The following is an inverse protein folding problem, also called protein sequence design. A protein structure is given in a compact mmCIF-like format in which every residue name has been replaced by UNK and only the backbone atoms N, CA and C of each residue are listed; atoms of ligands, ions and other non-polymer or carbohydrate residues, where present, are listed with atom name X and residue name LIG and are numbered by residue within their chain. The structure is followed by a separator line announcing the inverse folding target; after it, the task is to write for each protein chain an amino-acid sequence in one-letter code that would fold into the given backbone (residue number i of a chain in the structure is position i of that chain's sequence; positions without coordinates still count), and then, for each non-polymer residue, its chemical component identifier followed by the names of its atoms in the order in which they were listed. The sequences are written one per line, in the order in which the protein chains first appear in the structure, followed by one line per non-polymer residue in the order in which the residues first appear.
data_IF_023261230752
#
_entry.id   IF_023261230752
#
_cell.length_a   1.000
_cell.length_b   1.000
_cell.length_c   1.000
_cell.angle_alpha   90.00
_cell.angle_beta   90.00
_cell.angle_gamma   90.00
#
_symmetry.space_group_name_H-M   'P 1'
#
loop_
_entity.id
_entity.type
_entity.pdbx_description
1 polymer ?
#
# COMPACT_ATOMS: atom_id res chain seq x y z
N UNK A 1 15.06 4.44 -7.44
CA UNK A 1 13.88 4.09 -8.77
C UNK A 1 14.95 4.24 -10.52
N UNK A 2 14.98 3.15 -10.92
CA UNK A 2 14.64 3.49 -12.43
C UNK A 2 13.56 3.61 -12.98
N UNK A 3 13.72 4.14 -13.94
CA UNK A 3 12.83 4.73 -15.02
C UNK A 3 12.77 3.69 -16.62
N UNK A 4 12.10 3.39 -16.66
CA UNK A 4 12.37 2.77 -18.08
C UNK A 4 11.02 2.69 -19.64
N UNK A 5 11.43 3.25 -20.60
CA UNK A 5 10.57 3.26 -21.23
C UNK A 5 10.49 2.18 -22.47
N UNK A 6 9.57 1.12 -22.55
CA UNK A 6 9.53 0.36 -23.30
C UNK A 6 9.50 0.94 -24.93
N UNK A 7 9.91 0.61 -25.46
CA UNK A 7 10.00 1.00 -27.50
C UNK A 7 9.72 -0.48 -28.05
N UNK A 8 10.63 -1.55 -27.25
CA UNK A 8 10.06 -2.52 -28.24
C UNK A 8 9.73 -4.09 -27.40
N UNK A 9 8.71 -4.58 -27.55
CA UNK A 9 8.36 -6.26 -27.27
C UNK A 9 8.32 -7.08 -28.37
N UNK A 10 9.59 -7.67 -27.99
CA UNK A 10 10.25 -9.45 -28.85
C UNK A 10 9.22 -10.06 -28.37
N UNK A 11 8.32 -10.16 -27.17
CA UNK A 11 7.55 -11.38 -26.74
C UNK A 11 8.45 -12.48 -25.04
N UNK A 12 9.75 -11.81 -25.31
CA UNK A 12 10.30 -12.95 -24.81
C UNK A 12 11.50 -11.84 -23.78
N UNK A 13 11.58 -10.28 -24.59
CA UNK A 13 12.53 -9.88 -24.28
C UNK A 13 11.88 -8.39 -24.45
N UNK A 14 12.03 -7.43 -23.46
CA UNK A 14 11.83 -5.83 -23.83
C UNK A 14 13.15 -5.04 -24.31
N UNK A 15 12.88 -4.14 -25.49
CA UNK A 15 13.84 -3.01 -25.80
C UNK A 15 13.52 -2.11 -25.23
N UNK A 16 14.22 -1.57 -24.14
CA UNK A 16 13.95 -0.37 -23.42
C UNK A 16 14.97 1.02 -23.52
N UNK A 17 14.44 2.18 -23.10
CA UNK A 17 15.33 3.14 -23.32
C UNK A 17 15.45 3.50 -21.55
N UNK A 18 16.59 3.73 -20.97
CA UNK A 18 16.53 4.50 -19.64
C UNK A 18 16.56 5.77 -19.56
N UNK A 19 14.98 6.13 -18.55
CA UNK A 19 14.86 7.73 -18.93
C UNK A 19 15.54 7.91 -17.50
N UNK A 20 15.51 7.53 -16.07
CA UNK A 20 16.11 7.62 -15.18
C UNK A 20 17.38 5.85 -14.86
N UNK A 21 18.20 6.76 -14.56
CA UNK A 21 19.19 5.59 -14.47
C UNK A 21 19.59 5.21 -12.57
N UNK A 22 20.05 4.19 -12.93
CA UNK A 22 20.40 3.44 -11.59
C UNK A 22 20.78 2.44 -11.19
N UNK A 23 21.18 1.61 -9.86
CA UNK A 23 21.65 0.28 -9.87
C UNK A 23 20.19 -0.69 -9.65
N UNK A 24 19.79 -2.06 -10.82
CA UNK A 24 19.06 -2.42 -10.50
C UNK A 24 19.53 -3.94 -9.66
N UNK A 25 19.36 -4.37 -8.42
CA UNK A 25 19.57 -5.05 -8.15
C UNK A 25 18.40 -6.87 -8.17
N UNK A 26 18.85 -7.78 -8.17
CA UNK A 26 17.94 -9.05 -8.56
C UNK A 26 16.29 -8.91 -7.67
N UNK A 27 15.72 -9.81 -8.01
CA UNK A 27 14.20 -9.62 -7.75
C UNK A 27 13.76 -8.44 -7.21
N UNK A 28 13.97 -7.23 -7.91
CA UNK A 28 13.28 -6.14 -7.51
C UNK A 28 11.68 -6.05 -8.34
N UNK A 29 11.40 -5.67 -7.89
CA UNK A 29 9.64 -5.45 -8.44
C UNK A 29 9.37 -4.10 -9.41
N UNK A 30 8.60 -4.85 -10.35
CA UNK A 30 8.50 -3.87 -11.58
C UNK A 30 6.85 -3.86 -11.59
N UNK A 31 6.56 -2.05 -11.14
CA UNK A 31 5.75 -1.38 -11.53
C UNK A 31 5.21 -0.88 -13.21
N UNK A 32 4.28 -0.91 -13.62
CA UNK A 32 4.16 -0.43 -15.01
C UNK A 32 2.27 0.17 -14.84
N UNK A 33 2.79 1.57 -14.91
CA UNK A 33 2.06 2.55 -14.02
C UNK A 33 0.92 2.47 -15.52
N UNK A 34 -0.48 3.01 -15.20
CA UNK A 34 -1.49 3.04 -16.07
C UNK A 34 -1.65 1.56 -16.86
N UNK A 35 -0.94 0.43 -16.79
CA UNK A 35 -1.30 -0.72 -17.14
C UNK A 35 -2.43 -1.31 -16.33
N UNK A 36 -3.53 -1.96 -16.67
CA UNK A 36 -4.10 -3.36 -16.17
C UNK A 36 -3.44 -4.64 -16.35
N UNK A 37 -3.05 -4.87 -15.49
CA UNK A 37 -2.49 -6.19 -15.48
C UNK A 37 -3.59 -7.54 -15.27
N UNK A 38 -3.35 -8.71 -16.19
CA UNK A 38 -4.47 -9.26 -16.34
C UNK A 38 -4.13 -10.74 -15.07
N UNK A 39 -3.68 -10.61 -13.63
CA UNK A 39 -3.39 -11.29 -12.79
C UNK A 39 -4.21 -11.47 -12.07
N UNK A 40 -4.85 -12.98 -11.33
CA UNK A 40 -5.45 -13.23 -10.57
C UNK A 40 -5.42 -12.07 -9.43
N UNK A 41 -6.51 -12.01 -8.58
CA UNK A 41 -6.56 -11.21 -7.34
C UNK A 41 -5.73 -11.51 -6.16
N UNK A 42 -5.72 -13.14 -6.14
CA UNK A 42 -5.31 -13.78 -4.94
C UNK A 42 -4.10 -15.24 -6.00
N UNK A 43 -3.09 -15.26 -5.83
CA UNK A 43 -2.42 -16.24 -6.14
C UNK A 43 -2.12 -17.63 -5.82
N UNK A 44 -1.62 -18.54 -5.83
CA UNK A 44 -1.41 -19.79 -4.72
C UNK A 44 -0.49 -19.51 -4.06
N UNK A 45 0.36 -18.87 -4.30
CA UNK A 45 1.33 -18.06 -3.24
C UNK A 45 0.01 -17.67 -1.81
N UNK A 46 -0.16 -16.90 -2.53
CA UNK A 46 -0.92 -15.63 -1.15
C UNK A 46 -2.30 -16.85 -0.78
N UNK A 47 -2.54 -17.84 -1.59
CA UNK A 47 -3.79 -18.80 -0.45
C UNK A 47 -2.87 -19.70 0.64
N UNK A 48 -1.36 -19.78 0.33
CA UNK A 48 -0.94 -20.68 1.04
C UNK A 48 -0.05 -19.93 2.52
N UNK A 49 -0.70 -18.69 2.10
CA UNK A 49 -0.55 -17.41 3.52
C UNK A 49 -1.55 -17.05 4.05
N UNK A 50 -2.32 -17.20 3.21
CA UNK A 50 -3.87 -17.41 3.83
C UNK A 50 -4.05 -18.29 4.82
N UNK A 51 -4.01 -19.39 4.48
CA UNK A 51 -4.02 -20.91 5.46
C UNK A 51 -3.51 -20.91 6.34
N UNK A 52 -2.12 -20.37 6.01
CA UNK A 52 -1.17 -20.50 6.89
C UNK A 52 -1.79 -19.12 8.52
N UNK A 53 -2.20 -17.89 7.95
CA UNK A 53 -2.80 -16.89 8.96
C UNK A 53 -3.76 -17.45 9.67
N UNK A 54 -4.74 -18.34 9.09
CA UNK A 54 -6.00 -19.44 9.81
C UNK A 54 -5.30 -19.77 10.85
N UNK A 55 -4.19 -20.72 10.81
CA UNK A 55 -3.59 -21.52 11.56
C UNK A 55 -2.86 -20.75 12.94
N UNK A 56 -2.69 -19.81 12.47
CA UNK A 56 -1.67 -18.71 13.60
C UNK A 56 -2.55 -18.22 14.08
N UNK A 57 -3.84 -18.11 13.77
CA UNK A 57 -5.15 -17.40 14.45
C UNK A 57 -4.83 -15.69 14.40
N UNK A 58 -4.17 -15.28 13.32
CA UNK A 58 -3.94 -13.84 13.50
C UNK A 58 -5.27 -12.81 12.94
N UNK A 59 -5.71 -11.52 13.92
CA UNK A 59 -6.30 -10.87 14.29
C UNK A 59 -6.82 -10.11 12.50
N UNK A 60 -5.85 -9.69 11.68
CA UNK A 60 -6.16 -8.74 10.81
C UNK A 60 -5.21 -9.35 9.64
N UNK A 61 -5.76 -9.44 8.53
CA UNK A 61 -5.10 -9.39 7.27
C UNK A 61 -5.26 -8.34 6.14
N UNK A 62 -3.79 -8.12 6.04
CA UNK A 62 -3.64 -6.92 4.88
C UNK A 62 -3.25 -7.26 3.73
N UNK A 63 -4.57 -6.62 2.48
CA UNK A 63 -4.21 -7.32 1.14
C UNK A 63 -3.79 -6.44 0.52
N UNK A 64 -2.25 -6.89 0.00
CA UNK A 64 -1.78 -5.52 -1.19
C UNK A 64 -2.02 -5.93 -2.68
N UNK A 65 -1.35 -4.82 -2.87
CA UNK A 65 -2.12 -4.22 -4.50
C UNK A 65 -3.67 -4.65 -4.31
N UNK A 66 -4.82 -4.30 -3.96
CA UNK A 66 -6.20 -5.03 -3.90
C UNK A 66 -6.05 -3.89 -5.24
N UNK A 67 -7.45 -4.44 -6.12
CA UNK A 67 -7.51 -3.80 -7.28
C UNK A 67 -9.20 -3.07 -7.65
N UNK A 68 -10.06 -4.65 -6.79
CA UNK A 68 -11.76 -4.82 -7.06
C UNK A 68 -11.85 -5.30 -5.78
N UNK A 69 -13.27 -5.23 -5.60
CA UNK A 69 -14.26 -5.82 -4.11
C UNK A 69 -13.88 -6.96 -4.35
N UNK A 70 -13.92 -8.17 -5.71
CA UNK A 70 -13.91 -9.35 -5.64
C UNK A 70 -12.78 -9.66 -4.70
N UNK A 71 -11.80 -9.46 -4.94
CA UNK A 71 -10.57 -10.16 -4.38
C UNK A 71 -11.09 -10.10 -2.54
N UNK A 72 -11.24 -9.17 -2.15
CA UNK A 72 -11.84 -9.05 -0.70
C UNK A 72 -12.74 -10.14 -0.50
N UNK A 73 -13.88 -10.12 -1.49
CA UNK A 73 -15.18 -11.38 -1.10
C UNK A 73 -14.48 -12.82 -1.34
N UNK A 74 -13.68 -13.08 -1.74
CA UNK A 74 -13.12 -13.86 -2.36
C UNK A 74 -12.31 -14.35 -0.63
N UNK A 75 -11.68 -14.05 -0.16
CA UNK A 75 -10.68 -14.09 0.77
C UNK A 75 -11.53 -13.72 2.03
N UNK A 76 -13.01 -13.28 2.15
CA UNK A 76 -13.74 -12.87 3.37
C UNK A 76 -14.52 -14.75 3.30
N UNK A 77 -15.03 -15.08 2.11
CA UNK A 77 -15.99 -16.31 1.80
C UNK A 77 -14.74 -17.38 1.98
N UNK A 78 -13.05 -17.34 2.04
CA UNK A 78 -12.30 -18.51 2.80
C UNK A 78 -12.31 -18.81 4.25
N UNK A 79 -12.24 -17.33 4.53
CA UNK A 79 -12.20 -17.03 6.34
C UNK A 79 -13.60 -17.63 6.98
N UNK A 80 -14.69 -17.11 6.24
CA UNK A 80 -15.81 -17.67 6.33
C UNK A 80 -15.84 -19.17 6.42
N UNK A 81 -15.82 -19.76 5.13
CA UNK A 81 -15.95 -21.47 5.77
C UNK A 81 -14.90 -22.26 6.61
N UNK A 82 -13.91 -21.79 7.26
CA UNK A 82 -13.29 -22.28 8.25
C UNK A 82 -13.99 -21.42 9.51
N UNK A 83 -14.84 -21.03 9.71
CA UNK A 83 -15.72 -20.29 10.72
C UNK A 83 -15.12 -19.13 11.40
N UNK A 84 -13.90 -18.63 10.54
CA UNK A 84 -13.20 -17.10 10.83
C UNK A 84 -13.92 -15.25 10.85
N UNK A 85 -13.23 -15.19 11.67
CA UNK A 85 -13.41 -13.40 11.60
C UNK A 85 -11.90 -12.68 11.57
N UNK A 86 -11.40 -12.78 10.81
CA UNK A 86 -10.15 -12.27 10.55
C UNK A 86 -11.15 -10.70 9.67
N UNK A 87 -10.10 -9.43 10.52
CA UNK A 87 -10.26 -7.96 9.80
C UNK A 87 -9.16 -7.95 8.39
N UNK A 88 -10.35 -7.52 7.69
CA UNK A 88 -9.41 -7.75 6.37
C UNK A 88 -8.87 -5.83 6.00
N UNK A 89 -7.83 -5.71 5.34
CA UNK A 89 -7.64 -4.14 5.14
C UNK A 89 -7.04 -4.44 3.76
N UNK A 90 -7.64 -3.30 3.13
CA UNK A 90 -7.55 -3.28 1.63
C UNK A 90 -6.52 -2.08 1.50
N UNK A 91 -4.92 -2.61 1.20
CA UNK A 91 -4.04 -1.24 0.88
C UNK A 91 -4.23 -0.88 -0.99
N UNK A 92 -4.29 -0.01 -0.98
CA UNK A 92 -4.45 1.08 -2.24
C UNK A 92 -3.26 1.29 -2.69
N UNK A 93 -2.82 0.65 -3.64
CA UNK A 93 -1.47 0.94 -4.19
C UNK A 93 -1.07 0.79 -5.64
N UNK A 94 -2.41 1.44 -6.07
CA UNK A 94 -1.99 1.57 -7.82
C UNK A 94 -3.61 2.08 -8.04
N UNK A 95 -3.49 2.73 -9.63
CA UNK A 95 -4.72 3.33 -9.95
C UNK A 95 -6.25 2.56 -10.03
N UNK A 96 -5.50 1.53 -10.40
CA UNK A 96 -7.92 0.48 -10.40
C UNK A 96 -8.15 0.32 -8.97
N UNK A 97 -7.21 0.10 -8.15
CA UNK A 97 -7.69 0.53 -6.40
C UNK A 97 -7.93 1.73 -6.07
N UNK A 98 -7.62 2.87 -6.68
CA UNK A 98 -8.13 4.35 -6.80
C UNK A 98 -9.51 4.60 -7.43
N UNK A 99 -9.82 3.64 -8.62
CA UNK A 99 -10.87 3.90 -9.97
C UNK A 99 -11.89 2.83 -8.89
N UNK A 100 -11.76 1.87 -8.16
CA UNK A 100 -12.80 0.96 -7.40
C UNK A 100 -12.69 1.06 -6.28
N UNK A 101 -12.18 2.79 -5.54
CA UNK A 101 -12.21 3.04 -4.41
C UNK A 101 -13.38 2.11 -3.58
N UNK A 102 -14.63 3.37 -3.30
CA UNK A 102 -15.48 3.35 -2.85
C UNK A 102 -16.80 1.63 -2.54
N UNK A 103 -16.38 0.73 -3.63
CA UNK A 103 -16.71 -0.75 -3.81
C UNK A 103 -15.58 -1.26 -3.20
N UNK A 104 -14.29 -1.09 -2.53
CA UNK A 104 -13.52 -1.56 -2.22
C UNK A 104 -13.99 -1.45 -0.58
N UNK A 105 -13.75 -0.09 -0.33
CA UNK A 105 -14.00 0.35 1.24
C UNK A 105 -15.84 -0.36 1.29
N UNK A 106 -16.42 -0.65 0.82
CA UNK A 106 -17.71 -1.19 1.16
C UNK A 106 -17.73 -2.88 2.21
N UNK A 107 -16.35 -3.68 0.99
CA UNK A 107 -16.83 -4.58 1.45
C UNK A 107 -15.17 -5.08 2.64
N UNK A 108 -14.53 -4.19 2.47
CA UNK A 108 -13.48 -4.18 3.89
C UNK A 108 -13.35 -4.12 5.18
N UNK A 109 -12.94 -4.21 6.64
CA UNK A 109 -12.74 -3.62 7.31
C UNK A 109 -12.17 -2.48 7.81
N UNK A 110 -11.23 -2.03 6.96
CA UNK A 110 -10.62 -0.88 7.03
C UNK A 110 -9.42 -0.65 6.05
N UNK A 111 -8.65 0.70 5.43
CA UNK A 111 -8.41 0.84 4.37
C UNK A 111 -6.53 1.33 4.62
N UNK A 112 -5.37 0.96 4.12
CA UNK A 112 -4.07 1.18 3.94
C UNK A 112 -3.62 1.94 2.77
N UNK A 113 -3.79 3.44 2.74
CA UNK A 113 -2.81 4.60 2.23
C UNK A 113 -1.33 3.86 1.73
N UNK A 114 -1.12 2.92 0.97
CA UNK A 114 0.28 2.64 1.01
C UNK A 114 1.24 3.94 -0.08
N UNK A 115 1.46 4.55 0.33
CA UNK A 115 2.21 5.98 -0.47
C UNK A 115 3.26 5.60 -1.16
N UNK A 116 3.92 4.86 -0.54
CA UNK A 116 5.09 4.15 -1.45
C UNK A 116 4.72 3.58 -3.12
N UNK A 117 3.87 2.49 -2.96
CA UNK A 117 3.83 2.06 -4.24
C UNK A 117 2.91 3.05 -4.82
N UNK A 118 1.96 3.43 -3.93
CA UNK A 118 1.03 3.92 -4.81
C UNK A 118 1.60 5.43 -5.78
N UNK A 119 2.47 6.22 -5.02
CA UNK A 119 3.34 7.29 -5.48
C UNK A 119 3.90 7.30 -6.42
N UNK A 120 4.25 5.80 -6.77
CA UNK A 120 5.21 4.80 -8.43
C UNK A 120 3.99 4.84 -9.18
N UNK A 121 2.43 4.21 -9.25
CA UNK A 121 1.85 4.10 -9.55
C UNK A 121 0.52 5.17 -10.40
N UNK A 122 0.92 6.72 -9.76
CA UNK A 122 0.02 7.23 -9.65
C UNK A 122 0.83 8.98 -10.08
N UNK A 123 0.07 10.09 -10.64
CA UNK A 123 1.23 11.23 -10.57
C UNK A 123 1.27 11.64 -9.44
N UNK A 124 2.63 11.73 -9.02
CA UNK A 124 2.84 12.02 -7.26
C UNK A 124 1.71 13.63 -6.65
N UNK A 125 1.74 14.42 -7.39
CA UNK A 125 0.62 15.52 -7.53
C UNK A 125 -0.63 15.28 -6.82
N UNK A 126 -1.32 13.78 -7.47
CA UNK A 126 -2.39 13.52 -7.17
C UNK A 126 -2.39 12.80 -5.60
N UNK A 127 -1.35 11.80 -5.39
CA UNK A 127 -1.64 11.51 -3.87
C UNK A 127 -1.88 12.39 -2.99
N UNK A 128 -1.70 13.83 -2.46
CA UNK A 128 -2.19 14.20 -1.13
C UNK A 128 -3.55 14.07 -1.27
N UNK A 129 -4.58 14.19 -2.65
CA UNK A 129 -5.87 14.33 -3.02
C UNK A 129 -6.64 13.02 -2.82
N UNK A 130 -5.86 12.05 -3.46
CA UNK A 130 -6.27 10.98 -3.26
C UNK A 130 -6.50 10.06 -1.90
N UNK A 131 -5.11 10.67 -0.89
CA UNK A 131 -5.29 10.13 0.24
C UNK A 131 -6.50 10.65 1.20
N UNK A 132 -6.85 12.37 0.82
CA UNK A 132 -7.80 13.07 1.42
C UNK A 132 -9.20 12.42 1.04
N UNK A 133 -9.83 11.42 -0.18
CA UNK A 133 -10.36 10.82 -0.78
C UNK A 133 -10.56 9.94 0.12
N UNK A 134 -9.85 9.27 0.28
CA UNK A 134 -9.62 7.96 0.50
C UNK A 134 -10.16 8.56 2.26
N UNK A 135 -9.57 9.12 2.91
CA UNK A 135 -9.95 9.44 5.09
C UNK A 135 -11.31 10.11 4.51
N UNK A 136 -11.75 10.84 3.81
CA UNK A 136 -13.24 11.11 3.80
C UNK A 136 -14.11 9.48 3.26
N UNK A 137 -14.16 9.07 2.62
CA UNK A 137 -15.15 7.98 2.41
C UNK A 137 -14.87 6.73 3.29
N UNK A 138 -13.38 6.53 4.43
CA UNK A 138 -13.57 5.69 5.51
C UNK A 138 -14.69 6.77 6.57
N UNK A 139 -13.81 7.53 6.72
CA UNK A 139 -14.77 8.58 7.79
C UNK A 139 -16.73 8.14 7.33
N UNK A 140 -16.50 8.67 6.03
CA UNK A 140 -18.16 8.41 5.76
C UNK A 140 -19.03 6.76 5.84
N UNK A 141 -17.99 5.72 5.29
CA UNK A 141 -18.57 4.53 5.54
C UNK A 141 -18.21 3.83 7.31
N UNK A 142 -17.94 4.50 7.81
CA UNK A 142 -17.57 4.10 9.38
C UNK A 142 -16.39 3.10 9.63
N UNK A 143 -15.04 3.15 8.50
CA UNK A 143 -14.45 2.40 8.12
C UNK A 143 -12.72 2.99 8.50
N UNK A 144 -11.73 1.82 9.39
CA UNK A 144 -10.60 2.39 9.81
C UNK A 144 -9.08 2.70 8.66
N UNK A 145 -9.00 3.32 8.80
CA UNK A 145 -7.62 4.04 7.66
C UNK A 145 -6.40 4.23 8.71
N UNK A 146 -5.38 3.79 7.70
CA UNK A 146 -4.38 3.87 7.80
C UNK A 146 -3.29 4.51 7.35
N UNK A 147 -2.82 5.48 7.44
CA UNK A 147 -1.64 6.01 6.29
C UNK A 147 -0.01 5.54 6.65
N UNK A 148 0.30 4.85 5.92
CA UNK A 148 1.89 4.29 6.14
C UNK A 148 2.78 4.73 5.25
N UNK A 149 3.51 4.64 5.19
CA UNK A 149 5.13 5.00 4.49
C UNK A 149 5.77 6.46 4.19
N UNK A 150 6.88 6.75 4.29
CA UNK A 150 7.29 7.93 4.00
C UNK A 150 6.78 9.04 5.14
N UNK A 151 6.48 8.49 6.27
CA UNK A 151 6.34 9.32 7.14
C UNK A 151 7.69 10.22 8.16
N UNK A 152 8.53 9.12 8.23
CA UNK A 152 9.82 10.00 8.88
C UNK A 152 10.99 9.42 7.85
N UNK A 153 11.04 9.33 7.10
CA UNK A 153 12.10 8.30 5.69
C UNK A 153 13.16 9.50 6.36
N UNK A 154 13.52 10.58 6.66
CA UNK A 154 14.75 11.62 6.87
C UNK A 154 15.38 10.92 7.72
N UNK A 155 14.69 10.54 9.13
CA UNK A 155 14.96 9.56 10.49
C UNK A 155 15.25 8.63 10.59
N UNK A 156 15.65 7.99 9.71
CA UNK A 156 16.51 6.34 8.70
C UNK A 156 17.57 6.83 9.33
N UNK A 157 18.08 8.15 8.80
CA UNK A 157 19.68 8.52 8.68
C UNK A 157 19.84 9.27 9.97
N UNK A 158 18.79 10.51 9.88
CA UNK A 158 19.32 11.61 10.51
C UNK A 158 18.03 11.72 12.01
N UNK A 159 18.88 12.45 13.27
CA UNK A 159 18.21 12.26 14.46
C UNK A 159 16.69 12.80 14.29
N UNK A 160 16.35 13.82 13.62
CA UNK A 160 15.48 14.93 13.70
C UNK A 160 14.74 14.88 12.16
N UNK A 161 13.20 14.98 12.17
CA UNK A 161 12.57 14.90 10.86
C UNK A 161 12.70 16.18 10.17
N UNK A 162 12.07 15.99 9.15
CA UNK A 162 11.93 17.48 8.28
C UNK A 162 10.49 18.25 9.03
N UNK A 163 11.25 19.47 8.66
CA UNK A 163 9.27 20.27 8.97
C UNK A 163 8.47 19.20 7.93
N UNK A 164 8.59 18.89 7.03
CA UNK A 164 7.82 18.03 5.37
C UNK A 164 6.99 17.30 6.45
N UNK A 165 7.76 16.08 6.94
CA UNK A 165 7.65 15.27 7.64
C UNK A 165 6.37 15.35 8.61
N UNK A 166 6.65 16.64 9.59
CA UNK A 166 5.89 17.21 10.45
C UNK A 166 4.83 17.13 10.14
N UNK A 167 4.61 18.34 9.18
CA UNK A 167 3.53 18.85 8.29
C UNK A 167 2.62 17.93 7.59
N UNK A 168 3.33 16.68 7.34
CA UNK A 168 2.45 15.37 6.28
C UNK A 168 1.62 14.23 7.69
N UNK A 169 2.44 14.26 8.76
CA UNK A 169 2.37 13.73 10.43
C UNK A 169 0.73 14.47 10.60
N UNK A 170 0.93 15.57 10.54
CA UNK A 170 -0.02 16.75 11.29
C UNK A 170 -1.30 16.69 10.22
N UNK A 171 -1.40 16.38 8.97
CA UNK A 171 -2.00 16.49 8.30
C UNK A 171 -2.87 14.83 8.22
N UNK A 172 -2.32 14.03 8.19
CA UNK A 172 -2.26 12.34 8.29
C UNK A 172 -3.47 12.65 9.71
N UNK A 173 -3.23 13.13 10.92
CA UNK A 173 -3.81 13.03 11.84
C UNK A 173 -5.14 14.02 11.65
N UNK A 174 -5.11 15.35 11.25
CA UNK A 174 -5.82 16.14 10.73
C UNK A 174 -7.10 15.37 9.67
N UNK A 175 -6.89 14.65 9.02
CA UNK A 175 -7.59 13.82 8.25
C UNK A 175 -8.19 12.79 8.81
N UNK A 176 -8.02 12.83 10.30
CA UNK A 176 -8.94 11.78 11.19
C UNK A 176 -8.38 10.22 11.03
N UNK A 177 -6.98 9.54 10.31
CA UNK A 177 -6.40 8.65 10.16
C UNK A 177 -6.55 7.75 11.34
N UNK A 178 -6.72 6.30 12.10
CA UNK A 178 -7.40 5.70 12.92
C UNK A 178 -5.71 5.31 13.27
N UNK A 179 -4.51 5.06 12.42
CA UNK A 179 -3.02 4.92 12.77
C UNK A 179 -2.16 5.28 11.49
N UNK A 180 -1.04 5.79 11.83
CA UNK A 180 0.03 5.96 11.18
C UNK A 180 1.35 4.78 10.92
N UNK A 181 1.55 4.26 10.20
CA UNK A 181 3.04 2.89 10.46
C UNK A 181 4.31 4.05 10.04
N UNK A 182 4.64 3.30 10.39
CA UNK A 182 6.41 3.28 10.24
C UNK A 182 6.85 2.10 9.86
N UNK A 183 7.80 2.46 8.94
CA UNK A 183 8.13 1.29 7.81
C UNK A 183 9.76 0.87 8.16
N UNK A 184 10.66 1.19 7.69
CA UNK A 184 11.65 1.44 7.29
C UNK A 184 12.63 2.31 8.30
N UNK A 185 11.73 3.35 9.22
CA UNK A 185 11.66 4.14 9.96
C UNK A 185 12.58 3.39 11.61
N UNK A 186 11.55 2.61 11.69
CA UNK A 186 11.74 1.32 12.84
C UNK A 186 12.52 -0.06 12.70
N UNK A 187 12.13 -0.42 11.46
CA UNK A 187 12.80 -1.45 11.18
C UNK A 187 14.53 -1.63 10.76
N UNK A 188 14.61 -0.35 10.25
CA UNK A 188 16.48 -0.69 10.03
C UNK A 188 16.70 0.73 9.85
N UNK A 189 16.16 1.83 10.42
CA UNK A 189 16.61 3.52 10.74
C UNK A 189 17.54 3.11 12.08
N UNK A 190 18.10 4.12 11.98
CA UNK A 190 19.45 4.75 13.16
C UNK A 190 19.01 4.90 14.10
N UNK A 191 17.03 5.34 14.36
CA UNK A 191 16.76 6.17 15.48
C UNK A 191 15.16 5.60 16.05
N UNK A 192 15.02 4.15 16.05
CA UNK A 192 13.70 3.61 15.60
C UNK A 192 12.74 4.14 17.18
N UNK A 193 13.86 3.66 18.12
CA UNK A 193 12.49 4.72 19.76
C UNK A 193 12.35 6.32 19.42
N UNK A 194 13.25 6.77 18.65
CA UNK A 194 12.64 8.18 18.68
C UNK A 194 12.20 8.59 17.65
N UNK A 195 11.80 7.85 16.32
CA UNK A 195 11.02 8.12 15.32
C UNK A 195 9.14 7.71 15.93
N UNK A 196 9.27 6.67 16.93
CA UNK A 196 7.85 6.34 17.80
C UNK A 196 7.76 7.91 18.74
N UNK A 197 8.52 7.80 19.12
CA UNK A 197 8.15 9.36 20.00
C UNK A 197 8.07 10.66 19.24
N UNK A 198 8.32 10.90 17.87
CA UNK A 198 7.99 12.20 17.11
C UNK A 198 6.99 11.92 16.56
N UNK A 199 6.45 10.51 16.48
CA UNK A 199 4.78 10.60 15.67
C UNK A 199 3.71 11.03 16.66
#
# INVERSE_FOLDING_TARGET
LVKLEILENHGDSLACRVLDGGTITPKRHVNLPGISVKLPGITLSDRKDLEFALEENVDVVALSFLRNRDTVLEVREMFRERGEQIKLIAKIENQEGVDNLEEIIQVTDGIMVARGDLGIEIDMEELPQIQRKIAYLCAKYGKRLIVATQMLESMMENPVPTRAEITDIANAVFEQSDAIMLSGETSTGKYPVRCVETL
#
